data_IF_245922238503
#
_entry.id   IF_245922238503
#
_cell.length_a   1.000
_cell.length_b   1.000
_cell.length_c   1.000
_cell.angle_alpha   90.00
_cell.angle_beta   90.00
_cell.angle_gamma   90.00
#
_symmetry.space_group_name_H-M   'P 1'
#
loop_
_entity.id
_entity.type
_entity.pdbx_description
1 polymer ?
#
# COMPACT_ATOMS: atom_id res chain seq x y z
N UNK A 1 9.00 15.81 -9.17
CA UNK A 1 8.99 16.43 -7.68
C UNK A 1 8.39 15.69 -6.24
N UNK A 2 9.03 15.95 -5.46
CA UNK A 2 8.83 15.41 -4.27
C UNK A 2 8.07 15.23 -3.53
N UNK A 3 7.24 14.60 -3.17
CA UNK A 3 6.03 14.61 -2.40
C UNK A 3 6.22 14.23 -1.18
N UNK A 4 5.81 14.09 0.08
CA UNK A 4 6.24 13.79 1.63
C UNK A 4 4.74 13.56 1.99
N UNK A 5 4.37 11.84 2.36
CA UNK A 5 3.05 11.76 2.38
C UNK A 5 3.18 10.91 3.93
N UNK A 6 2.89 11.39 5.56
CA UNK A 6 2.79 10.88 6.35
C UNK A 6 1.26 9.82 6.30
N UNK A 7 1.61 8.73 6.35
CA UNK A 7 -0.09 7.60 6.74
C UNK A 7 0.23 7.02 8.16
N UNK A 8 -1.21 7.44 8.35
CA UNK A 8 -1.24 7.13 9.76
C UNK A 8 -2.28 5.78 9.50
N UNK A 9 -1.81 4.32 10.17
CA UNK A 9 -2.36 3.61 9.70
C UNK A 9 -3.20 2.86 10.99
N UNK A 10 -4.84 2.57 10.94
CA UNK A 10 -5.62 2.21 12.06
C UNK A 10 -5.98 0.36 11.77
N UNK A 11 -5.64 -0.01 13.05
CA UNK A 11 -6.00 -1.48 13.06
C UNK A 11 -5.17 -2.37 13.74
N UNK A 12 -5.45 -3.68 13.53
CA UNK A 12 -5.98 -4.17 12.47
C UNK A 12 -7.37 -4.45 12.73
N UNK A 13 -8.34 -4.70 11.97
CA UNK A 13 -9.88 -4.67 11.76
C UNK A 13 -9.92 -5.99 11.35
N UNK A 14 -10.32 -6.90 11.97
CA UNK A 14 -10.61 -8.38 11.68
C UNK A 14 -11.45 -9.22 10.27
N UNK A 15 -12.46 -7.69 9.51
CA UNK A 15 -13.33 -8.13 8.80
C UNK A 15 -13.69 -7.16 7.78
N UNK A 16 -13.84 -7.42 6.60
CA UNK A 16 -14.37 -6.08 5.52
C UNK A 16 -15.58 -5.22 5.89
N UNK A 17 -16.44 -6.56 7.67
CA UNK A 17 -17.64 -5.49 7.61
C UNK A 17 -17.53 -4.45 9.00
N UNK A 18 -16.43 -5.13 10.17
CA UNK A 18 -15.27 -3.84 10.97
C UNK A 18 -14.61 -2.42 10.46
N UNK A 19 -13.92 -3.01 8.96
CA UNK A 19 -13.01 -2.03 8.80
C UNK A 19 -14.30 -1.13 8.00
N UNK A 20 -15.06 -1.40 6.93
CA UNK A 20 -16.38 -0.56 6.55
C UNK A 20 -17.22 0.56 7.93
N UNK A 21 -17.19 -0.54 8.93
CA UNK A 21 -17.87 0.15 10.32
C UNK A 21 -17.27 1.27 10.66
N UNK A 22 -15.48 1.02 10.94
CA UNK A 22 -14.54 2.34 11.29
C UNK A 22 -14.58 3.78 10.17
N UNK A 23 -15.00 3.15 8.90
CA UNK A 23 -15.05 4.12 8.02
C UNK A 23 -16.09 5.09 7.93
N UNK A 24 -17.02 4.56 7.85
CA UNK A 24 -18.32 5.79 8.35
C UNK A 24 -17.96 6.21 9.35
N UNK A 25 -17.60 5.57 10.82
CA UNK A 25 -18.14 5.83 12.06
C UNK A 25 -17.12 7.10 12.19
N UNK A 26 -15.94 7.13 11.97
CA UNK A 26 -14.58 8.09 11.93
C UNK A 26 -15.09 8.76 11.12
N UNK A 27 -15.99 8.93 9.97
CA UNK A 27 -15.79 9.86 8.55
C UNK A 27 -14.32 9.80 7.76
N UNK A 28 -14.09 8.76 7.59
CA UNK A 28 -13.05 8.53 6.87
C UNK A 28 -13.05 9.43 5.28
N UNK A 29 -12.25 10.17 4.73
CA UNK A 29 -12.55 10.76 3.30
C UNK A 29 -11.58 9.95 2.74
N UNK A 30 -10.71 10.12 1.97
CA UNK A 30 -9.74 9.21 1.25
C UNK A 30 -8.94 8.03 1.81
N UNK A 31 -9.36 6.73 1.59
CA UNK A 31 -8.78 5.64 2.59
C UNK A 31 -7.66 5.15 1.08
N UNK A 32 -6.28 4.71 2.06
CA UNK A 32 -5.66 4.09 1.79
C UNK A 32 -6.00 2.80 2.54
N UNK A 33 -5.68 1.76 1.78
CA UNK A 33 -5.58 0.54 2.98
C UNK A 33 -5.36 -1.05 2.57
N UNK A 34 -4.54 -1.85 3.67
CA UNK A 34 -3.45 -2.60 3.21
C UNK A 34 -4.39 -4.02 4.27
N UNK A 35 -4.35 -4.89 3.13
CA UNK A 35 -5.16 -6.35 3.68
C UNK A 35 -3.94 -6.83 3.52
N UNK A 36 -3.85 -7.81 4.62
CA UNK A 36 -2.55 -8.97 5.49
C UNK A 36 -3.57 -10.43 5.59
N UNK A 37 -2.94 -11.53 5.71
CA UNK A 37 -3.66 -12.48 5.74
C UNK A 37 -2.83 -13.83 4.78
N UNK A 38 -3.48 -15.00 4.58
CA UNK A 38 -3.33 -16.08 4.08
C UNK A 38 -3.65 -16.26 2.86
N UNK A 39 -2.77 -16.33 1.42
CA UNK A 39 -3.81 -16.83 0.52
C UNK A 39 -2.68 -18.43 -0.36
N UNK A 40 -4.02 -19.20 -0.49
CA UNK A 40 -3.95 -20.50 -1.00
C UNK A 40 -2.98 -21.43 0.32
N UNK A 41 -1.91 -21.71 0.12
CA UNK A 41 -1.73 -22.76 0.51
C UNK A 41 -0.27 -21.91 1.80
N UNK A 42 -0.62 -20.89 1.73
CA UNK A 42 0.33 -19.78 2.56
C UNK A 42 -0.17 -20.24 4.30
N UNK A 43 0.84 -20.88 4.97
CA UNK A 43 0.48 -20.85 6.86
C UNK A 43 1.09 -19.36 7.44
N UNK A 44 1.46 -18.87 7.00
CA UNK A 44 1.49 -17.49 7.84
C UNK A 44 1.09 -16.47 7.35
N UNK A 45 0.32 -15.60 7.80
CA UNK A 45 -0.04 -14.27 7.31
C UNK A 45 1.03 -13.58 6.79
N UNK A 46 0.61 -12.36 5.49
CA UNK A 46 1.64 -11.60 5.13
C UNK A 46 0.96 -10.35 4.47
N UNK A 47 1.84 -9.57 4.37
CA UNK A 47 0.85 -8.53 3.51
C UNK A 47 0.82 -9.10 2.24
N UNK A 48 -0.40 -8.51 1.79
CA UNK A 48 -0.70 -9.03 0.52
C UNK A 48 -1.06 -8.17 -0.44
N UNK A 49 -1.75 -6.93 0.01
CA UNK A 49 -2.78 -6.13 -1.09
C UNK A 49 -2.39 -4.05 -0.21
N UNK A 50 -1.97 -3.59 -1.07
CA UNK A 50 -2.68 -2.49 -0.75
C UNK A 50 -3.46 -1.48 -1.69
N UNK A 51 -4.56 -0.49 -1.80
CA UNK A 51 -5.87 -0.25 -2.76
C UNK A 51 -5.77 1.15 -2.00
N UNK A 52 -6.07 2.16 -2.58
CA UNK A 52 -7.03 2.98 -2.34
C UNK A 52 -8.62 3.40 -2.62
N UNK A 53 -9.25 4.11 -1.93
CA UNK A 53 -10.68 4.59 -2.05
C UNK A 53 -11.27 5.71 -1.69
N UNK A 54 -12.12 6.37 -2.17
CA UNK A 54 -13.03 6.99 -1.91
C UNK A 54 -14.55 6.83 -1.33
N UNK A 55 -15.08 5.54 -1.36
CA UNK A 55 -16.19 4.70 -1.43
C UNK A 55 -15.88 3.26 -0.80
N UNK A 56 -15.60 3.10 0.10
CA UNK A 56 -14.90 1.92 0.65
C UNK A 56 -15.86 0.47 0.89
N UNK A 57 -17.34 1.41 1.12
CA UNK A 57 -18.35 0.32 1.12
C UNK A 57 -18.87 -0.46 -0.58
N UNK A 58 -18.59 0.37 -1.95
CA UNK A 58 -18.62 -0.50 -2.62
C UNK A 58 -17.45 -0.73 -3.17
N UNK A 59 -16.20 -0.41 -3.13
CA UNK A 59 -14.54 -0.80 -3.32
C UNK A 59 -14.49 -2.42 -2.99
N UNK A 60 -14.70 -2.56 -2.07
CA UNK A 60 -14.60 -3.89 -0.93
C UNK A 60 -16.00 -4.97 -1.48
N UNK A 61 -16.50 -5.19 -2.23
CA UNK A 61 -17.10 -5.99 -2.66
C UNK A 61 -17.29 -7.73 -3.09
N UNK A 62 -18.11 -8.21 -2.95
CA UNK A 62 -17.84 -9.62 -2.81
C UNK A 62 -16.93 -10.45 -3.76
N UNK A 63 -16.74 -9.88 -5.10
CA UNK A 63 -15.61 -10.04 -6.05
C UNK A 63 -14.38 -9.45 -6.16
N UNK A 64 -13.98 -8.39 -5.15
CA UNK A 64 -13.00 -8.01 -4.92
C UNK A 64 -11.81 -8.78 -4.74
N UNK A 65 -10.67 -8.91 -5.16
CA UNK A 65 -9.79 -9.83 -5.18
C UNK A 65 -9.55 -10.06 -3.09
N UNK A 66 -8.98 -9.32 -2.62
CA UNK A 66 -8.66 -9.31 -1.03
C UNK A 66 -10.06 -10.31 -0.48
N UNK A 67 -11.12 -10.50 -0.89
CA UNK A 67 -12.21 -11.34 -0.51
C UNK A 67 -12.41 -12.63 -1.30
N UNK A 68 -11.77 -12.68 -2.34
CA UNK A 68 -12.05 -13.34 -2.81
C UNK A 68 -10.49 -14.71 -2.81
N UNK A 69 -9.23 -14.15 -2.38
CA UNK A 69 -7.96 -14.33 -2.95
C UNK A 69 -7.64 -14.65 -1.45
N UNK A 70 -7.73 -13.94 -0.29
CA UNK A 70 -6.91 -13.96 1.48
C UNK A 70 -8.47 -14.84 1.94
N UNK A 71 -7.89 -15.74 2.79
CA UNK A 71 -8.56 -16.32 3.78
C UNK A 71 -9.11 -15.82 4.77
N UNK A 72 -10.96 -15.69 5.12
CA UNK A 72 -11.66 -14.75 6.12
C UNK A 72 -10.91 -15.23 7.07
N UNK A 73 -10.55 -16.28 7.63
CA UNK A 73 -9.66 -16.91 9.08
C UNK A 73 -8.59 -16.25 8.95
N UNK A 74 -7.71 -15.18 9.74
CA UNK A 74 -6.80 -14.49 9.48
C UNK A 74 -6.84 -13.55 8.98
N UNK A 75 -7.59 -12.56 8.34
CA UNK A 75 -7.65 -11.56 7.17
C UNK A 75 -7.50 -10.59 8.48
N UNK A 76 -6.78 -9.64 7.73
CA UNK A 76 -5.99 -8.28 8.93
C UNK A 76 -6.67 -7.08 7.95
N UNK A 77 -7.35 -6.14 7.90
CA UNK A 77 -7.44 -4.85 7.34
C UNK A 77 -6.90 -3.58 8.23
N UNK A 78 -5.86 -3.07 7.48
CA UNK A 78 -5.32 -1.68 8.18
C UNK A 78 -5.79 -0.06 7.14
N UNK A 79 -6.53 0.49 8.04
CA UNK A 79 -6.97 1.06 7.30
C UNK A 79 -6.06 2.92 7.11
N UNK A 80 -5.68 3.59 6.24
CA UNK A 80 -4.57 4.27 6.26
C UNK A 80 -5.38 5.93 5.50
N UNK A 81 -5.04 6.66 6.24
CA UNK A 81 -5.08 8.07 6.08
C UNK A 81 -3.63 8.64 5.82
N UNK A 82 -3.97 9.73 5.11
CA UNK A 82 -3.06 10.66 4.64
C UNK A 82 -2.94 11.54 5.93
N UNK A 83 -2.25 11.98 6.54
CA UNK A 83 -2.26 12.94 7.63
C UNK A 83 -1.68 14.38 6.96
N UNK A 84 -0.62 13.98 6.07
CA UNK A 84 0.24 15.59 6.09
C UNK A 84 -0.45 15.95 4.98
N UNK A 85 -0.09 17.51 5.47
CA UNK A 85 -0.80 18.10 3.86
C UNK A 85 -0.06 18.18 3.16
N UNK A 86 -0.04 18.48 1.76
CA UNK A 86 0.81 18.72 0.54
C UNK A 86 1.64 19.99 0.42
N UNK A 87 2.57 19.54 -0.04
CA UNK A 87 4.19 20.24 0.40
C UNK A 87 3.39 21.25 -1.25
N UNK A 88 3.83 22.87 -0.48
CA UNK A 88 3.89 23.86 -1.27
C UNK A 88 4.61 24.23 -2.61
N UNK A 89 4.01 24.11 -3.90
CA UNK A 89 4.49 23.97 -4.74
C UNK A 89 3.88 24.07 -6.09
N UNK A 90 4.63 23.91 -7.46
CA UNK A 90 3.85 23.67 -8.17
C UNK A 90 2.78 23.02 -8.78
N UNK A 91 1.80 22.75 -9.53
CA UNK A 91 0.66 21.82 -9.32
C UNK A 91 1.73 20.80 -10.35
N UNK A 92 1.24 19.26 -10.07
CA UNK A 92 1.70 18.23 -10.37
C UNK A 92 1.73 17.82 -11.43
N UNK A 93 2.64 17.45 -12.52
CA UNK A 93 2.84 17.05 -13.35
C UNK A 93 1.58 16.06 -14.03
N UNK A 94 1.55 15.11 -12.76
CA UNK A 94 0.14 13.72 -13.08
C UNK A 94 -0.62 14.89 -11.80
N UNK A 95 -1.70 14.05 -11.96
CA UNK A 95 -3.31 14.65 -11.45
C UNK A 95 -4.16 12.99 -11.67
N UNK A 96 -3.69 12.01 -10.50
CA UNK A 96 -4.26 10.99 -10.60
C UNK A 96 -5.99 11.46 -10.64
N UNK A 97 -6.89 10.94 -11.49
CA UNK A 97 -8.35 11.55 -11.88
C UNK A 97 -9.40 11.63 -10.61
N UNK A 98 -8.61 10.53 -9.59
CA UNK A 98 -10.00 10.92 -8.70
C UNK A 98 -9.32 10.67 -7.13
N UNK A 99 -8.42 10.78 -7.26
CA UNK A 99 -7.38 10.86 -5.54
C UNK A 99 -6.30 11.98 -5.55
N UNK A 100 -6.28 12.12 -4.36
CA UNK A 100 -4.81 13.06 -3.84
C UNK A 100 -3.45 12.67 -4.84
N UNK A 101 -2.87 13.17 -5.18
CA UNK A 101 -1.13 12.64 -5.15
C UNK A 101 -0.43 11.92 -4.60
N UNK A 102 -0.77 12.30 -2.95
CA UNK A 102 -0.02 12.06 -2.24
C UNK A 102 -0.45 10.10 -1.16
N UNK A 103 -1.86 9.91 -1.61
CA UNK A 103 -2.45 9.28 -1.46
C UNK A 103 -2.02 8.29 -2.76
N UNK A 104 -2.08 8.58 -3.94
CA UNK A 104 -1.60 7.53 -5.28
C UNK A 104 -0.16 7.03 -4.79
N UNK A 105 0.38 8.09 -4.37
CA UNK A 105 1.85 7.83 -4.79
C UNK A 105 2.56 6.60 -3.71
N UNK A 106 1.60 7.14 -2.59
CA UNK A 106 1.99 6.26 -0.89
C UNK A 106 1.57 4.48 -1.61
N UNK A 107 0.13 4.63 -2.35
CA UNK A 107 -0.27 3.37 -2.60
C UNK A 107 0.81 2.66 -3.64
N UNK A 108 1.60 3.22 -4.45
CA UNK A 108 2.39 3.10 -5.64
C UNK A 108 3.51 2.48 -5.13
N UNK A 109 3.73 3.34 -4.01
CA UNK A 109 4.98 3.10 -3.49
C UNK A 109 5.20 1.94 -2.87
N UNK A 110 4.20 1.94 -1.74
CA UNK A 110 4.01 0.09 -0.82
C UNK A 110 3.80 -0.82 -1.95
N UNK A 111 2.67 -0.39 -3.22
CA UNK A 111 2.67 -1.80 -3.57
C UNK A 111 4.37 -2.15 -4.32
N UNK A 112 4.95 -1.01 -5.03
CA UNK A 112 6.03 -1.62 -5.66
C UNK A 112 7.12 -2.11 -4.75
N UNK A 113 7.34 -1.45 -3.86
CA UNK A 113 8.53 -1.82 -2.72
C UNK A 113 8.36 -3.05 -2.69
N UNK A 114 7.44 -3.20 -1.94
CA UNK A 114 7.25 -4.50 -1.42
C UNK A 114 6.83 -5.27 -1.65
N UNK A 115 6.93 -5.39 -2.78
CA UNK A 115 6.18 -6.29 -4.04
C UNK A 115 4.68 -7.27 -4.02
N UNK A 116 3.84 -6.39 -3.04
CA UNK A 116 2.53 -7.03 -2.40
C UNK A 116 1.76 -7.79 -3.76
N UNK A 117 1.34 -9.49 -3.55
CA UNK A 117 1.49 -10.27 -4.38
C UNK A 117 -0.04 -9.86 -5.38
N UNK A 118 -1.02 -9.40 -4.42
CA UNK A 118 -1.88 -8.74 -5.17
C UNK A 118 -2.37 -7.95 -6.11
N UNK A 119 -0.77 -6.74 -5.70
CA UNK A 119 -1.05 -5.64 -6.70
C UNK A 119 -0.68 -6.00 -7.97
N UNK A 120 -0.72 -6.66 -8.87
CA UNK A 120 -0.54 -7.41 -10.21
C UNK A 120 0.03 -6.24 -10.80
N UNK A 121 -0.61 -5.57 -10.73
CA UNK A 121 0.17 -4.24 -12.38
C UNK A 121 1.19 -3.22 -11.72
N UNK A 122 0.10 -3.08 -10.27
CA UNK A 122 1.06 -1.69 -9.51
C UNK A 122 2.34 -2.15 -8.83
N UNK A 123 2.68 -3.32 -9.03
CA UNK A 123 4.01 -3.96 -8.74
C UNK A 123 5.27 -4.02 -10.25
N UNK A 124 4.07 -3.77 -11.57
CA UNK A 124 4.83 -3.41 -12.65
C UNK A 124 5.78 -2.23 -12.85
N UNK A 125 5.94 -1.23 -12.31
CA UNK A 125 5.81 0.13 -12.31
C UNK A 125 6.50 1.05 -11.03
N UNK A 126 7.46 1.45 -10.92
CA UNK A 126 7.74 2.37 -10.14
C UNK A 126 6.84 3.80 -9.82
N UNK A 127 6.81 4.14 -8.59
CA UNK A 127 6.02 5.53 -8.31
C UNK A 127 6.24 6.35 -9.49
N UNK A 128 5.53 7.02 -10.16
CA UNK A 128 5.39 8.61 -11.35
C UNK A 128 6.52 9.26 -10.95
N UNK A 129 6.58 9.96 -9.66
CA UNK A 129 7.39 11.10 -9.14
C UNK A 129 8.05 10.12 -7.94
N UNK A 130 9.09 11.45 -7.29
CA UNK A 130 10.07 11.53 -6.36
C UNK A 130 8.98 11.60 -5.21
N UNK A 131 8.65 10.47 -4.31
CA UNK A 131 8.02 10.50 -3.10
C UNK A 131 8.75 9.92 -1.39
N UNK A 132 8.47 10.74 -0.83
CA UNK A 132 8.74 9.61 0.92
C UNK A 132 7.39 9.79 1.67
N UNK A 133 7.47 8.35 1.96
CA UNK A 133 6.16 7.56 2.68
C UNK A 133 6.73 7.41 4.10
N UNK A 134 5.99 8.06 5.08
CA UNK A 134 6.27 8.02 6.81
C UNK A 134 5.17 7.06 6.99
N UNK A 135 5.36 6.09 7.42
CA UNK A 135 4.10 5.14 8.63
C UNK A 135 4.03 5.23 9.71
N UNK A 136 3.17 5.85 10.33
CA UNK A 136 2.77 5.74 11.78
C UNK A 136 1.66 4.17 12.11
N UNK A 137 2.01 4.02 13.23
CA UNK A 137 1.07 2.69 13.50
C UNK A 137 -0.28 3.12 14.57
N UNK A 138 -1.55 3.29 14.48
CA UNK A 138 -2.65 3.62 15.54
C UNK A 138 -3.47 2.16 15.59
N UNK A 139 -4.10 1.75 16.75
CA UNK A 139 -4.91 0.92 17.64
C UNK A 139 -6.22 1.57 16.63
N UNK A 140 -7.46 0.44 16.35
CA UNK A 140 -8.90 0.51 15.86
C UNK A 140 -9.18 1.88 16.73
N UNK A 141 -9.24 2.51 17.92
CA UNK A 141 -9.78 3.45 18.62
C UNK A 141 -9.30 4.77 18.06
N UNK A 142 -8.22 4.78 16.85
CA UNK A 142 -7.67 6.04 16.12
C UNK A 142 -7.40 6.99 17.02
N UNK A 143 -6.79 6.65 18.51
CA UNK A 143 -7.09 7.50 19.47
C UNK A 143 -5.02 7.02 20.11
N UNK A 144 -5.07 5.74 20.10
CA UNK A 144 -3.67 5.11 20.61
C UNK A 144 -2.68 4.51 20.12
N UNK A 145 -1.52 5.44 19.69
CA UNK A 145 -0.34 5.29 19.16
C UNK A 145 0.00 3.55 19.72
N UNK A 146 0.20 2.71 18.41
CA UNK A 146 0.63 1.52 18.30
C UNK A 146 2.35 1.65 18.53
N UNK A 147 3.14 1.52 19.53
CA UNK A 147 4.99 1.41 19.42
C UNK A 147 5.12 0.46 18.93
N UNK A 148 4.55 -0.71 18.35
CA UNK A 148 5.06 -1.76 17.19
C UNK A 148 4.55 -1.84 16.12
N UNK A 149 5.12 -1.75 15.14
CA UNK A 149 4.47 -2.01 13.33
C UNK A 149 3.86 -3.85 13.46
N UNK A 150 2.78 -3.49 12.85
CA UNK A 150 1.84 -4.91 12.80
C UNK A 150 2.36 -5.70 12.29
N UNK A 151 3.59 -5.77 11.68
CA UNK A 151 3.90 -6.65 10.65
C UNK A 151 5.41 -6.49 10.36
N UNK A 152 6.24 -7.47 10.42
CA UNK A 152 7.59 -7.19 10.41
C UNK A 152 8.69 -6.76 8.97
N UNK A 153 7.43 -6.94 7.88
CA UNK A 153 7.66 -6.72 6.55
C UNK A 153 7.44 -5.57 6.13
N UNK A 154 6.66 -4.89 6.67
CA UNK A 154 5.90 -3.34 7.02
C UNK A 154 6.90 -2.07 7.43
N UNK A 155 7.56 -1.32 6.34
CA UNK A 155 8.11 -0.21 6.68
C UNK A 155 7.57 0.56 7.18
N UNK A 156 8.58 1.11 8.37
CA UNK A 156 8.43 2.48 8.87
C UNK A 156 8.63 3.84 7.72
N UNK A 157 9.42 3.45 6.68
CA UNK A 157 9.55 4.95 5.40
C UNK A 157 9.96 4.25 4.67
N UNK A 158 9.82 4.55 3.26
CA UNK A 158 9.74 4.07 2.06
C UNK A 158 10.08 5.60 1.45
N UNK A 159 11.51 5.89 0.84
CA UNK A 159 11.51 6.65 -0.50
C UNK A 159 11.86 6.17 -1.36
N UNK A 160 11.58 7.09 -2.73
CA UNK A 160 11.84 7.10 -4.29
C UNK A 160 12.38 8.48 -4.90
N UNK A 161 13.37 8.72 -5.55
CA UNK A 161 13.62 9.83 -6.64
C UNK A 161 13.64 9.33 -7.26
N UNK A 162 12.92 10.17 -8.14
CA UNK A 162 12.14 9.82 -9.97
C UNK A 162 13.67 10.94 -10.72
N UNK A 163 14.35 11.70 -10.05
CA UNK A 163 15.80 11.88 -11.02
C UNK A 163 16.81 11.23 -10.73
N UNK A 164 17.17 10.51 -9.76
CA UNK A 164 17.98 9.24 -9.48
C UNK A 164 17.48 8.27 -10.16
N UNK A 165 16.63 7.71 -10.16
CA UNK A 165 16.35 6.57 -10.60
C UNK A 165 16.07 5.44 -8.86
N UNK A 166 16.59 6.16 -8.06
CA UNK A 166 16.76 5.54 -6.95
C UNK A 166 15.69 5.17 -5.41
N UNK A 167 16.03 4.35 -4.61
CA UNK A 167 14.93 4.23 -3.07
C UNK A 167 15.34 3.42 -2.44
N UNK A 168 15.03 3.82 -0.94
CA UNK A 168 15.30 2.88 0.15
C UNK A 168 13.79 2.53 0.48
N UNK A 169 14.27 1.05 1.56
CA UNK A 169 12.91 1.01 2.37
C UNK A 169 13.61 0.58 3.58
N UNK A 170 13.00 1.12 4.71
CA UNK A 170 13.52 1.38 5.88
C UNK A 170 12.56 1.09 7.48
N UNK A 171 13.24 0.08 7.79
CA UNK A 171 12.42 -0.60 8.68
C UNK A 171 13.43 0.27 10.11
N UNK A 172 12.77 1.08 10.96
CA UNK A 172 13.42 1.68 12.67
C UNK A 172 13.38 0.46 12.75
N UNK A 173 15.23 0.59 13.89
CA UNK A 173 15.41 -0.42 14.39
C UNK A 173 16.28 -1.31 13.52
N UNK A 174 16.96 -0.86 12.62
CA UNK A 174 18.28 -1.32 11.75
C UNK A 174 18.40 -1.70 10.80
N UNK A 175 17.11 -2.20 9.84
CA UNK A 175 17.22 -3.01 8.57
C UNK A 175 16.28 -2.00 7.77
N UNK A 176 17.40 -2.19 6.64
CA UNK A 176 17.26 -0.92 5.33
C UNK A 176 17.61 -1.78 4.18
N UNK A 177 17.06 -1.15 3.09
CA UNK A 177 17.17 -1.80 1.66
C UNK A 177 16.89 -0.65 0.78
N UNK A 178 18.31 -0.69 0.44
CA UNK A 178 18.18 0.38 -1.25
C UNK A 178 17.94 -0.15 -2.59
N UNK A 179 17.76 0.57 -3.18
CA UNK A 179 17.29 0.16 -4.71
C UNK A 179 18.09 1.05 -5.82
N UNK A 180 18.50 0.78 -6.29
CA UNK A 180 19.45 1.33 -7.44
C UNK A 180 18.75 1.45 -8.65
N UNK A 181 18.89 2.04 -9.56
CA UNK A 181 17.93 1.99 -10.60
C UNK A 181 17.95 0.66 -11.53
N UNK A 182 19.44 0.01 -11.35
CA UNK A 182 19.26 -1.33 -12.39
C UNK A 182 18.42 -2.36 -11.29
N UNK A 183 18.11 -1.96 -10.09
CA UNK A 183 17.49 -3.13 -8.98
C UNK A 183 16.46 -2.54 -9.24
N UNK A 184 15.55 -1.74 -9.62
CA UNK A 184 13.76 -0.84 -10.11
C UNK A 184 13.85 -1.47 -11.25
N UNK A 185 14.68 -1.35 -12.44
CA UNK A 185 14.27 -1.79 -13.37
C UNK A 185 14.19 -3.07 -13.85
N UNK A 186 15.40 -4.64 -12.90
CA UNK A 186 14.95 -5.71 -12.64
C UNK A 186 13.65 -6.38 -11.82
N UNK A 187 13.13 -5.77 -11.40
CA UNK A 187 12.34 -5.23 -10.07
C UNK A 187 10.85 -5.36 -11.09
N UNK A 188 10.87 -4.40 -12.02
CA UNK A 188 10.01 -3.85 -12.47
C UNK A 188 10.25 -5.05 -13.95
N UNK A 189 10.58 -5.44 -14.93
CA UNK A 189 11.13 -6.65 -15.53
C UNK A 189 10.38 -7.57 -15.10
N UNK A 190 11.03 -8.09 -13.44
CA UNK A 190 10.37 -9.83 -13.27
C UNK A 190 8.73 -9.56 -13.20
N UNK A 191 8.31 -8.58 -11.92
CA UNK A 191 7.06 -8.27 -11.72
C UNK A 191 6.18 -8.11 -13.54
N UNK A 192 6.95 -7.51 -14.04
CA UNK A 192 5.73 -7.46 -15.58
C UNK A 192 5.70 -9.10 -16.27
N UNK A 193 6.77 -9.84 -16.32
CA UNK A 193 7.21 -11.02 -16.85
C UNK A 193 6.16 -12.08 -15.74
N UNK A 194 6.21 -11.84 -14.63
CA UNK A 194 5.37 -12.77 -13.68
C UNK A 194 4.00 -12.61 -14.05
N UNK A 195 3.08 -11.03 -14.28
CA UNK A 195 2.31 -10.44 -15.07
C UNK A 195 1.52 -11.32 -16.42
N UNK A 196 2.65 -11.16 -17.25
CA UNK A 196 2.23 -11.82 -18.52
C UNK A 196 1.57 -13.50 -18.56
N UNK A 197 2.68 -14.08 -17.38
CA UNK A 197 2.88 -15.12 -17.23
C UNK A 197 1.42 -15.63 -16.68
N UNK A 198 1.38 -15.05 -15.78
CA UNK A 198 -0.48 -14.97 -14.75
C UNK A 198 -1.30 -15.03 -16.10
N UNK A 199 -1.71 -13.79 -16.71
CA UNK A 199 -2.26 -13.93 -17.87
C UNK A 199 -2.49 -14.20 -19.25
N UNK A 200 -1.34 -15.27 -19.41
CA UNK A 200 -1.36 -16.32 -20.66
C UNK A 200 -2.10 -17.73 -20.00
N UNK A 201 -1.97 -17.90 -18.44
CA UNK A 201 -2.61 -18.90 -17.57
C UNK A 201 -3.74 -18.98 -17.47
N UNK A 202 -4.49 -18.01 -17.65
CA UNK A 202 -5.80 -17.23 -17.04
C UNK A 202 -6.93 -17.15 -18.48
N UNK A 203 -6.12 -17.22 -19.74
CA UNK A 203 -6.40 -17.41 -21.30
C UNK A 203 -6.91 -18.28 -21.37
N UNK A 204 -6.25 -19.82 -20.96
CA UNK A 204 -6.15 -21.02 -21.44
C UNK A 204 -7.45 -21.86 -20.84
#
# INVERSE_FOLDING_TARGET
>A
MTYAAVVDWFGPYDSVKAAKAAIRDYGFGEVLYIAAGTVGRQSIPKLQYVGITKGFEGRLNTEHKVRTTIKEEGLSIYLGEVASQSVAGRKARHHHKSFTIPVYLAESAIAFFLQLPLNSDKRCSRPKDSVVLISRWWKTDIETRSRRRPHPDWPDFIEYDDVSDTGAVVWHGGKRKHFSSELIDETCARASAELREARARAAL
#
